data_IF_788360418326
#
_entry.id   IF_788360418326
#
_cell.length_a   1.000
_cell.length_b   1.000
_cell.length_c   1.000
_cell.angle_alpha   90.00
_cell.angle_beta   90.00
_cell.angle_gamma   90.00
#
_symmetry.space_group_name_H-M   'P 1'
#
loop_
_entity.id
_entity.type
_entity.pdbx_description
1 polymer ?
#
# COMPACT_ATOMS: atom_id res chain seq x y z
N UNK A 1 24.62 19.32 -24.11
CA UNK A 1 24.34 17.67 -24.25
C UNK A 1 24.99 16.95 -22.67
N UNK A 2 26.21 16.88 -22.32
CA UNK A 2 25.95 16.46 -20.98
C UNK A 2 25.82 17.64 -20.04
N UNK A 3 26.17 18.55 -19.82
CA UNK A 3 25.81 19.29 -18.59
C UNK A 3 23.96 19.06 -18.73
N UNK A 4 23.30 18.98 -19.70
CA UNK A 4 22.13 19.02 -19.57
C UNK A 4 21.61 17.37 -18.80
N UNK A 5 22.06 16.80 -18.91
CA UNK A 5 21.77 15.14 -18.76
C UNK A 5 22.31 15.49 -16.93
N UNK A 6 23.55 16.02 -16.40
CA UNK A 6 24.25 15.98 -15.29
C UNK A 6 23.02 16.98 -14.37
N UNK A 7 22.57 17.73 -15.40
CA UNK A 7 21.18 18.79 -14.29
C UNK A 7 19.84 17.86 -14.09
N UNK A 8 19.72 17.14 -15.01
CA UNK A 8 18.64 16.55 -15.04
C UNK A 8 18.87 15.38 -13.82
N UNK A 9 20.10 14.71 -13.80
CA UNK A 9 20.24 14.04 -12.76
C UNK A 9 20.58 14.49 -11.16
N UNK A 10 20.98 15.33 -11.07
CA UNK A 10 21.06 16.29 -9.86
C UNK A 10 19.47 16.36 -8.99
N UNK A 11 19.08 17.06 -10.54
CA UNK A 11 17.72 17.32 -9.70
C UNK A 11 16.93 16.30 -9.57
N UNK A 12 16.77 14.75 -9.92
CA UNK A 12 16.07 13.72 -9.79
C UNK A 12 16.39 13.05 -8.52
N UNK A 13 17.96 13.40 -8.02
CA UNK A 13 18.60 12.66 -6.63
C UNK A 13 18.25 13.51 -5.51
N UNK A 14 17.75 15.31 -5.81
CA UNK A 14 17.58 16.13 -5.33
C UNK A 14 15.90 16.02 -4.84
N UNK A 15 15.09 15.52 -5.75
CA UNK A 15 13.93 14.96 -5.73
C UNK A 15 13.74 13.62 -4.98
N UNK A 16 14.33 12.62 -4.92
CA UNK A 16 14.47 11.48 -4.19
C UNK A 16 14.80 11.84 -2.68
N UNK A 17 15.72 12.61 -2.61
CA UNK A 17 16.49 13.05 -0.93
C UNK A 17 15.47 13.78 -0.16
N UNK A 18 14.16 14.63 -1.09
CA UNK A 18 13.34 15.72 -0.68
C UNK A 18 12.47 14.75 -0.14
N UNK A 19 11.81 13.91 -1.34
CA UNK A 19 11.12 13.10 -0.53
C UNK A 19 11.14 11.80 0.71
N UNK A 20 12.69 11.39 0.80
CA UNK A 20 13.17 10.48 1.60
C UNK A 20 12.98 11.29 3.06
N UNK A 21 13.34 12.76 3.55
CA UNK A 21 13.39 13.31 4.12
C UNK A 21 11.47 13.67 4.82
N UNK A 22 10.65 13.69 3.95
CA UNK A 22 9.32 13.55 4.10
C UNK A 22 8.42 12.82 4.39
N UNK A 23 8.80 11.64 4.02
CA UNK A 23 7.93 10.70 3.70
C UNK A 23 9.05 9.31 4.43
N UNK A 24 8.59 7.90 4.78
CA UNK A 24 9.22 6.91 5.49
C UNK A 24 10.59 6.89 4.11
N UNK A 25 11.59 5.93 4.53
CA UNK A 25 12.73 5.76 3.26
C UNK A 25 12.33 4.54 2.71
N UNK A 26 12.46 4.78 1.48
CA UNK A 26 12.01 3.10 0.60
C UNK A 26 13.09 2.54 0.73
N UNK A 27 12.02 0.95 1.75
CA UNK A 27 13.12 -0.11 1.16
C UNK A 27 11.68 -0.97 1.07
N UNK A 28 12.91 -2.08 0.00
CA UNK A 28 11.93 -2.79 -1.21
C UNK A 28 11.33 -4.30 -0.78
N UNK A 29 10.30 -4.11 -0.82
CA UNK A 29 9.64 -5.44 -0.07
C UNK A 29 9.97 -6.70 -0.18
N UNK A 30 10.63 -7.41 0.01
CA UNK A 30 11.09 -8.97 -0.58
C UNK A 30 10.34 -9.44 -1.35
N UNK A 31 10.10 -9.84 -2.54
CA UNK A 31 9.19 -10.32 -3.28
C UNK A 31 8.46 -11.64 -2.87
N UNK A 32 9.34 -12.55 -2.46
CA UNK A 32 8.75 -13.98 -1.71
C UNK A 32 8.00 -13.71 -0.61
N UNK A 33 7.95 -12.28 0.49
CA UNK A 33 7.68 -12.46 1.51
C UNK A 33 6.25 -12.02 1.04
N UNK A 34 5.95 -10.85 0.27
CA UNK A 34 4.88 -10.62 -0.68
C UNK A 34 4.23 -11.72 -1.17
N UNK A 35 4.19 -13.10 -1.87
CA UNK A 35 3.38 -13.90 -2.47
C UNK A 35 3.35 -14.88 -1.11
N UNK A 36 4.21 -14.67 -0.55
CA UNK A 36 3.73 -15.49 0.72
C UNK A 36 2.57 -15.23 2.02
N UNK A 37 2.45 -13.91 1.88
CA UNK A 37 1.49 -13.09 2.31
C UNK A 37 -0.29 -13.14 1.56
N UNK A 38 -0.12 -13.43 0.40
CA UNK A 38 -0.98 -13.31 -0.42
C UNK A 38 -1.53 -14.80 -0.65
N UNK A 39 -0.59 -15.54 -0.60
CA UNK A 39 -0.81 -17.23 -0.81
C UNK A 39 -1.69 -17.71 0.42
N UNK A 40 -0.73 -17.18 1.46
CA UNK A 40 -1.16 -17.74 3.03
C UNK A 40 -1.54 -17.04 3.69
N UNK A 41 -1.67 -15.85 3.90
CA UNK A 41 -2.34 -15.26 5.07
C UNK A 41 -3.66 -14.53 4.72
N UNK A 42 -3.81 -13.83 3.47
CA UNK A 42 -5.05 -13.25 2.76
C UNK A 42 -5.08 -13.61 1.01
N UNK A 43 -5.25 -14.90 1.04
CA UNK A 43 -5.83 -15.18 -0.62
C UNK A 43 -6.95 -13.95 -1.00
N UNK A 44 -6.33 -13.55 -2.19
CA UNK A 44 -7.46 -12.63 -3.20
C UNK A 44 -8.86 -13.60 -3.55
N UNK A 45 -9.94 -13.19 -3.36
CA UNK A 45 -11.25 -13.61 -3.64
C UNK A 45 -11.74 -12.67 -4.77
N UNK A 46 -12.79 -13.20 -5.56
CA UNK A 46 -12.84 -12.47 -6.64
C UNK A 46 -13.81 -10.83 -6.34
N UNK A 47 -13.04 -10.14 -7.33
CA UNK A 47 -13.73 -9.12 -7.15
C UNK A 47 -13.38 -7.99 -5.76
N UNK A 48 -11.76 -8.68 -5.25
CA UNK A 48 -11.01 -8.14 -4.47
C UNK A 48 -10.10 -6.86 -4.77
N UNK A 49 -10.37 -5.38 -4.34
CA UNK A 49 -9.44 -4.44 -4.71
C UNK A 49 -8.75 -4.00 -3.57
N UNK A 50 -7.51 -3.93 -4.00
CA UNK A 50 -5.87 -3.58 -2.80
C UNK A 50 -5.64 -1.97 -3.18
N UNK A 51 -5.27 -1.67 -2.04
CA UNK A 51 -4.96 0.00 -1.82
C UNK A 51 -3.76 -0.55 -0.94
N UNK A 52 -2.40 0.06 -1.43
CA UNK A 52 -1.57 0.58 -1.32
C UNK A 52 -0.67 1.60 -0.53
N UNK A 53 -0.28 1.69 0.47
CA UNK A 53 -0.22 3.16 1.44
C UNK A 53 1.40 2.94 1.26
N UNK A 54 1.75 3.92 -0.05
CA UNK A 54 2.87 4.11 -0.07
C UNK A 54 3.41 2.77 -1.00
N UNK A 55 2.88 3.32 -2.04
CA UNK A 55 3.29 2.14 -3.00
C UNK A 55 4.91 1.95 -3.48
N UNK A 56 5.32 2.56 -3.56
CA UNK A 56 6.78 2.63 -3.74
C UNK A 56 6.90 2.32 -5.13
N UNK A 57 7.69 1.66 -5.82
CA UNK A 57 8.12 1.25 -7.08
C UNK A 57 6.88 0.17 -7.40
N UNK A 58 5.94 -0.14 -6.75
CA UNK A 58 4.79 -0.97 -7.30
C UNK A 58 4.87 -2.46 -7.01
N UNK A 59 5.79 -2.95 -6.58
CA UNK A 59 5.95 -4.61 -6.43
C UNK A 59 4.89 -5.05 -5.75
N UNK A 60 4.32 -4.64 -4.90
CA UNK A 60 2.77 -5.14 -4.12
C UNK A 60 2.14 -5.33 -5.01
N UNK A 61 1.73 -4.22 -5.52
CA UNK A 61 0.56 -3.98 -6.50
C UNK A 61 0.68 -4.96 -7.50
N UNK A 62 1.92 -5.21 -7.96
CA UNK A 62 2.47 -6.10 -9.30
C UNK A 62 2.20 -7.78 -8.64
N UNK A 63 2.48 -7.92 -7.84
CA UNK A 63 2.68 -9.42 -7.09
C UNK A 63 0.84 -9.52 -6.45
N UNK A 64 0.02 -8.26 -6.13
CA UNK A 64 -1.24 -8.65 -5.73
C UNK A 64 -1.97 -8.44 -7.04
N UNK A 65 -1.77 -8.57 -8.09
CA UNK A 65 -2.42 -9.10 -9.56
C UNK A 65 -2.32 -10.05 -9.60
N UNK A 66 -0.76 -10.49 -9.42
CA UNK A 66 -0.45 -12.03 -9.79
C UNK A 66 -1.37 -12.57 -9.03
N UNK A 67 -1.42 -12.65 -7.61
CA UNK A 67 -2.39 -13.24 -7.01
C UNK A 67 -3.75 -13.43 -6.82
N UNK A 68 -3.97 -12.65 -8.19
CA UNK A 68 -5.73 -12.67 -8.19
C UNK A 68 -6.55 -11.53 -7.92
N UNK A 69 -5.84 -10.23 -7.18
CA UNK A 69 -6.60 -9.11 -6.98
C UNK A 69 -7.43 -8.51 -8.72
N UNK A 70 -8.54 -8.18 -8.55
CA UNK A 70 -9.65 -7.47 -9.63
C UNK A 70 -8.64 -6.65 -9.93
N UNK A 71 -8.35 -5.56 -8.73
CA UNK A 71 -8.04 -4.06 -9.26
C UNK A 71 -7.23 -3.96 -8.00
N UNK A 72 -5.69 -2.82 -8.68
CA UNK A 72 -5.51 -2.48 -7.82
C UNK A 72 -4.69 -0.94 -7.73
N UNK A 73 -4.53 -0.15 -6.53
CA UNK A 73 -4.57 1.01 -5.95
C UNK A 73 -3.51 1.58 -5.73
N UNK A 74 -2.42 1.97 -5.89
CA UNK A 74 -1.26 2.88 -5.35
C UNK A 74 -0.95 4.12 -5.02
N UNK A 75 -0.68 4.98 -4.01
CA UNK A 75 -0.86 6.10 -3.15
C UNK A 75 1.14 6.26 -3.26
N UNK A 76 1.76 7.47 -3.61
CA UNK A 76 3.33 7.05 -3.58
C UNK A 76 3.69 8.95 -3.81
N UNK A 77 4.53 9.35 -3.04
CA UNK A 77 4.26 10.60 -2.81
C UNK A 77 5.97 11.45 -3.98
N UNK A 78 6.85 10.06 -4.28
CA UNK A 78 7.61 9.93 -4.90
C UNK A 78 7.78 10.06 -6.39
N UNK A 79 7.70 10.85 -7.07
CA UNK A 79 7.34 10.60 -8.44
C UNK A 79 8.04 10.03 -9.19
N UNK A 80 9.44 10.20 -9.13
CA UNK A 80 10.05 8.53 -9.70
C UNK A 80 10.35 7.40 -9.27
N UNK A 81 9.74 7.08 -7.84
CA UNK A 81 9.15 5.62 -7.95
C UNK A 81 7.24 5.54 -8.20
N UNK A 82 6.62 6.46 -8.42
CA UNK A 82 5.66 6.67 -9.42
C UNK A 82 5.62 6.01 -10.86
N UNK A 83 6.34 7.04 -11.79
CA UNK A 83 7.05 6.65 -12.65
C UNK A 83 7.42 4.94 -12.92
N UNK A 84 7.98 4.41 -12.12
CA UNK A 84 9.03 2.62 -12.10
C UNK A 84 7.63 2.25 -11.96
N UNK A 85 6.48 2.04 -10.96
CA UNK A 85 5.66 1.54 -10.71
C UNK A 85 4.90 1.21 -11.98
N UNK A 86 4.57 2.55 -12.52
CA UNK A 86 3.73 2.81 -14.26
C UNK A 86 4.23 1.90 -14.90
N UNK A 87 5.51 2.15 -15.03
CA UNK A 87 6.40 1.17 -15.90
C UNK A 87 6.10 -0.30 -15.44
N UNK A 88 6.53 -0.92 -13.80
CA UNK A 88 6.38 -2.15 -13.97
C UNK A 88 4.90 -2.69 -14.15
N UNK A 89 4.31 -2.06 -14.43
CA UNK A 89 2.20 -2.66 -14.45
C UNK A 89 1.58 -2.17 -15.56
N UNK A 90 2.64 -1.61 -16.58
CA UNK A 90 2.38 -1.28 -17.88
C UNK A 90 1.48 -1.90 -18.78
N UNK A 91 1.54 -3.60 -18.43
CA UNK A 91 0.99 -4.91 -18.82
C UNK A 91 -0.77 -5.12 -18.59
N UNK A 92 -0.48 -4.48 -17.03
CA UNK A 92 -2.03 -4.89 -16.77
C UNK A 92 -2.76 -3.45 -16.64
N UNK A 93 -2.48 -3.08 -17.77
CA UNK A 93 -3.56 -1.64 -17.96
C UNK A 93 -5.04 -2.29 -17.71
N UNK A 94 -5.65 -1.39 -16.99
CA UNK A 94 -7.43 -1.27 -17.01
C UNK A 94 -7.15 -1.70 -15.15
N UNK A 95 -6.35 -2.62 -14.32
CA UNK A 95 -6.42 -3.01 -13.46
C UNK A 95 -5.60 -2.35 -12.06
N UNK A 96 -4.50 -1.46 -12.75
CA UNK A 96 -4.13 -0.55 -11.69
C UNK A 96 -4.35 0.72 -11.79
N UNK A 97 -4.38 1.94 -10.74
CA UNK A 97 -4.50 3.24 -10.92
C UNK A 97 -3.31 3.24 -9.81
N UNK A 98 -2.56 4.50 -10.01
CA UNK A 98 -1.49 4.89 -9.34
C UNK A 98 -1.47 6.48 -9.38
N UNK A 99 -1.41 7.16 -7.82
CA UNK A 99 -1.78 8.54 -7.57
C UNK A 99 -0.46 9.18 -6.98
N UNK A 100 -0.05 10.16 -7.51
CA UNK A 100 1.15 11.07 -7.08
C UNK A 100 0.47 11.75 -5.85
N UNK A 101 0.48 11.53 -4.85
CA UNK A 101 0.17 12.08 -3.62
C UNK A 101 0.13 11.13 -2.64
N UNK A 102 -0.05 12.32 -1.54
CA UNK A 102 -0.10 11.27 -0.08
C UNK A 102 -1.55 11.07 1.01
N UNK A 103 -1.29 9.84 0.65
CA UNK A 103 -2.40 8.80 1.35
C UNK A 103 -3.73 9.09 2.40
N UNK A 104 -2.15 9.91 3.64
CA UNK A 104 -3.10 10.46 4.83
C UNK A 104 -4.23 11.79 4.58
N UNK A 105 -4.81 12.15 3.53
CA UNK A 105 -5.85 12.82 3.35
C UNK A 105 -6.83 12.25 2.23
N UNK A 106 -7.08 10.90 1.86
CA UNK A 106 -7.53 10.60 1.03
C UNK A 106 -8.90 10.20 1.70
N UNK A 107 -9.90 9.76 0.72
CA UNK A 107 -10.86 8.60 0.99
C UNK A 107 -11.01 7.90 0.24
N UNK A 108 -11.28 6.84 0.95
CA UNK A 108 -11.00 5.21 0.34
C UNK A 108 -12.16 4.77 -1.20
N UNK A 109 -11.38 4.46 -2.07
CA UNK A 109 -12.38 3.56 -3.26
C UNK A 109 -13.37 3.04 -1.86
N UNK A 110 -14.56 2.81 -2.80
CA UNK A 110 -15.96 2.67 -2.16
C UNK A 110 -16.44 0.89 -2.08
N UNK A 111 -14.99 0.51 -3.11
CA UNK A 111 -14.76 -1.05 -3.30
C UNK A 111 -13.40 -1.93 -2.86
N UNK A 112 -13.02 -1.04 -1.81
CA UNK A 112 -11.59 -1.10 -1.31
C UNK A 112 -12.13 -2.45 -0.42
N UNK A 113 -11.43 -3.42 -0.84
CA UNK A 113 -11.45 -4.78 0.06
C UNK A 113 -10.42 -4.90 0.95
N UNK A 114 -8.62 -4.81 0.74
CA UNK A 114 -7.27 -5.11 1.24
C UNK A 114 -6.83 -3.83 1.17
N UNK A 115 -6.21 -3.22 2.31
CA UNK A 115 -5.32 -2.62 2.48
C UNK A 115 -3.98 -2.56 2.79
N UNK A 116 -2.91 -2.44 2.11
CA UNK A 116 -1.66 -3.14 2.45
C UNK A 116 -0.77 -1.96 3.12
N UNK A 117 -0.04 -2.24 3.90
CA UNK A 117 0.79 -0.36 4.16
C UNK A 117 2.13 -1.16 4.83
N UNK A 118 3.51 -0.41 4.14
CA UNK A 118 4.41 -0.85 5.10
C UNK A 118 4.90 0.93 5.82
N UNK A 119 5.21 0.42 7.03
CA UNK A 119 4.85 1.88 8.02
C UNK A 119 6.24 1.30 8.98
N UNK A 120 6.32 2.45 9.26
CA UNK A 120 7.38 2.54 10.74
C UNK A 120 6.38 2.25 11.69
N UNK A 121 6.74 1.87 13.08
CA UNK A 121 6.19 1.85 14.27
C UNK A 121 5.39 2.88 14.61
N UNK A 122 5.50 4.34 14.31
CA UNK A 122 5.21 5.05 15.02
C UNK A 122 4.01 5.65 14.15
N UNK A 123 3.97 4.94 12.90
CA UNK A 123 2.83 5.46 11.82
C UNK A 123 1.72 4.45 11.78
N UNK A 124 2.55 3.11 12.25
CA UNK A 124 1.49 2.03 11.44
C UNK A 124 -0.31 2.23 11.99
N UNK A 125 -0.24 2.52 13.33
CA UNK A 125 -1.39 2.62 13.86
C UNK A 125 -2.41 3.52 13.73
N UNK A 126 -1.39 5.27 13.33
CA UNK A 126 -2.39 5.89 12.28
C UNK A 126 -2.89 5.43 11.21
N UNK A 127 -2.25 4.81 10.21
CA UNK A 127 -2.42 4.00 9.16
C UNK A 127 -3.40 2.46 9.42
N UNK A 128 -3.76 2.12 10.39
CA UNK A 128 -4.75 1.47 10.65
C UNK A 128 -5.96 2.06 11.30
N UNK A 129 -5.63 3.47 11.85
CA UNK A 129 -6.62 4.31 12.22
C UNK A 129 -7.84 4.67 10.93
N UNK A 130 -6.50 4.88 9.84
CA UNK A 130 -7.46 5.68 8.55
C UNK A 130 -8.31 4.65 8.11
N UNK A 131 -7.91 3.37 8.00
CA UNK A 131 -8.60 2.20 7.64
C UNK A 131 -9.59 2.09 8.15
N UNK A 132 -9.43 2.04 9.98
CA UNK A 132 -10.99 2.06 10.21
C UNK A 132 -12.11 2.93 10.29
N UNK A 133 -11.47 4.35 9.91
CA UNK A 133 -12.57 5.63 9.47
C UNK A 133 -13.41 5.10 7.79
N UNK A 134 -12.01 4.48 7.29
CA UNK A 134 -12.74 3.74 5.85
C UNK A 134 -13.65 2.65 6.21
N UNK A 135 -13.56 1.94 6.54
CA UNK A 135 -14.40 0.64 6.93
C UNK A 135 -16.37 1.00 7.22
N UNK A 136 -15.54 2.05 8.21
CA UNK A 136 -17.10 2.56 9.14
C UNK A 136 -17.63 3.68 8.33
N UNK A 137 -17.03 4.46 7.32
CA UNK A 137 -17.85 5.18 5.91
C UNK A 137 -18.45 3.99 5.57
N UNK A 138 -17.60 3.18 4.86
CA UNK A 138 -18.04 2.11 3.56
C UNK A 138 -19.31 1.20 4.17
N UNK A 139 -18.98 1.14 5.45
CA UNK A 139 -20.15 -0.21 6.12
C UNK A 139 -19.72 -1.09 5.78
N UNK A 140 -18.30 -1.65 5.48
CA UNK A 140 -17.86 -2.92 5.14
C UNK A 140 -16.61 -3.59 6.00
N UNK A 141 -16.27 -4.39 6.18
CA UNK A 141 -14.84 -4.66 6.46
C UNK A 141 -13.83 -4.63 5.81
N UNK A 142 -12.49 -4.28 5.83
CA UNK A 142 -11.66 -3.98 5.23
C UNK A 142 -10.67 -4.79 6.36
N UNK A 143 -9.53 -5.83 5.44
CA UNK A 143 -8.75 -6.52 5.57
C UNK A 143 -7.27 -5.96 4.99
N UNK A 144 -7.11 -5.05 6.76
CA UNK A 144 -5.29 -4.46 6.87
C UNK A 144 -4.45 -5.34 7.13
N UNK A 145 -3.53 -5.17 6.36
CA UNK A 145 -2.08 -6.02 6.10
C UNK A 145 -1.17 -5.13 6.06
N UNK A 146 -0.56 -5.43 7.74
CA UNK A 146 0.55 -4.70 7.67
C UNK A 146 2.11 -5.39 7.43
N UNK A 147 2.65 -4.70 7.04
CA UNK A 147 4.30 -5.42 7.01
C UNK A 147 5.62 -4.69 7.94
N UNK A 148 6.34 -5.54 8.56
CA UNK A 148 7.21 -4.93 9.54
C UNK A 148 7.05 -5.08 10.83
N UNK A 149 5.92 -4.16 11.05
CA UNK A 149 5.30 -3.71 12.39
C UNK A 149 3.76 -4.06 12.93
N UNK A 150 3.58 -4.54 13.52
CA UNK A 150 2.76 -5.18 14.77
C UNK A 150 2.11 -3.05 14.95
N UNK A 151 0.50 -3.32 14.63
CA UNK A 151 0.04 -2.30 14.95
C UNK A 151 -0.53 -2.07 17.22
N UNK A 152 0.20 -1.61 17.76
CA UNK A 152 -0.34 -1.46 19.08
C UNK A 152 -1.65 -1.32 19.61
N UNK A 153 -1.78 -2.06 20.43
CA UNK A 153 -3.12 -2.30 21.45
C UNK A 153 -4.20 -2.77 20.51
N UNK A 154 -3.76 -3.23 19.03
CA UNK A 154 -4.51 -4.03 18.56
C UNK A 154 -3.70 -5.89 18.24
N UNK A 155 -4.94 -6.91 18.46
CA UNK A 155 -4.62 -8.18 18.44
C UNK A 155 -4.77 -8.41 16.49
N UNK A 156 -3.84 -8.94 15.66
CA UNK A 156 -3.85 -9.50 14.51
C UNK A 156 -4.44 -10.48 14.27
N UNK A 157 -5.03 -10.94 13.67
CA UNK A 157 -5.91 -12.24 13.13
C UNK A 157 -5.17 -13.54 12.77
N UNK A 158 -4.07 -13.01 11.93
CA UNK A 158 -3.06 -13.57 11.65
C UNK A 158 -1.35 -13.44 11.38
N UNK A 159 -1.15 -13.80 11.06
CA UNK A 159 0.54 -14.00 10.88
C UNK A 159 1.28 -14.67 10.04
N UNK A 160 2.07 -14.09 9.18
CA UNK A 160 2.85 -14.91 8.33
C UNK A 160 4.25 -13.59 8.25
N UNK A 161 5.14 -14.33 8.48
CA UNK A 161 6.30 -14.09 8.07
C UNK A 161 6.43 -12.56 9.22
N UNK A 162 7.10 -11.62 8.39
CA UNK A 162 6.61 -10.01 8.71
C UNK A 162 5.75 -9.35 8.45
N UNK A 163 4.63 -10.49 8.20
CA UNK A 163 3.21 -9.60 7.71
C UNK A 163 1.64 -10.13 8.37
N UNK A 164 1.32 -9.14 9.28
CA UNK A 164 0.27 -8.98 10.20
C UNK A 164 -0.74 -8.46 9.11
N UNK A 165 -1.82 -9.53 9.87
CA UNK A 165 -3.48 -9.03 9.08
C UNK A 165 -4.34 -9.20 10.28
N UNK A 166 -5.20 -8.02 9.87
CA UNK A 166 -6.35 -7.37 10.53
C UNK A 166 -7.35 -7.51 10.20
N UNK A 167 -8.80 -7.94 10.83
CA UNK A 167 -9.95 -7.95 10.29
C UNK A 167 -10.55 -6.61 10.82
N UNK A 168 -10.74 -5.68 10.01
CA UNK A 168 -11.06 -4.37 10.47
C UNK A 168 -12.59 -4.29 10.17
N UNK A 169 -13.58 -4.34 11.15
CA UNK A 169 -14.61 -4.35 11.12
C UNK A 169 -15.56 -2.59 10.99
N UNK A 170 -16.48 -2.22 10.80
CA UNK A 170 -17.13 -0.94 10.84
C UNK A 170 -17.87 -0.89 12.64
N UNK A 171 -16.95 0.39 13.22
CA UNK A 171 -17.57 -0.40 14.97
C UNK A 171 -19.05 0.23 14.98
N UNK A 172 -19.96 0.40 14.37
CA UNK A 172 -21.12 0.14 14.04
C UNK A 172 -22.03 -0.81 13.79
N UNK A 173 -21.28 -1.59 13.36
CA UNK A 173 -22.08 -3.20 13.19
C UNK A 173 -22.15 -4.27 14.60
N UNK A 174 -21.41 -3.53 15.63
CA UNK A 174 -20.96 -3.82 16.68
C UNK A 174 -22.22 -3.79 17.51
N UNK A 175 -23.79 -3.05 17.22
CA UNK A 175 -24.80 -2.86 18.27
C UNK A 175 -25.91 -4.12 17.48
N UNK A 176 -25.72 -4.94 17.80
CA UNK A 176 -26.64 -6.10 17.97
C UNK A 176 -26.58 -7.38 19.15
#
# INVERSE_FOLDING_TARGET
MVESVIGIVVICVLIFLLTALFGAPYVPTQRKQIESAFSKLRPFKKNDVLVDLGSGDGVVLYEAIRAGASKVIGYEINPILVLISCLRLRSNRGRFTIFWRSFWRINAPSDVSIVYAFGESRDIKKMYDLVQKWSNRSGREIDFISYGFEVPGFNHSKKENAHFLYNIAPLHSQKT
#
